data_IF_309400435378
#
_entry.id   IF_309400435378
#
_cell.length_a   1.000
_cell.length_b   1.000
_cell.length_c   1.000
_cell.angle_alpha   90.00
_cell.angle_beta   90.00
_cell.angle_gamma   90.00
#
_symmetry.space_group_name_H-M   'P 1'
#
loop_
_entity.id
_entity.type
_entity.pdbx_description
1 polymer ?
#
# COMPACT_ATOMS: atom_id res chain seq x y z
N UNK A 1 16.65 4.26 7.78
CA UNK A 1 15.13 3.71 7.69
C UNK A 1 15.81 2.02 7.54
N UNK A 2 14.76 1.44 7.97
CA UNK A 2 14.39 0.09 7.71
C UNK A 2 12.90 -0.03 7.55
N UNK A 3 12.46 -1.27 7.10
CA UNK A 3 11.42 -1.76 6.58
C UNK A 3 10.95 -2.68 7.33
N UNK A 4 9.94 -3.28 8.17
CA UNK A 4 9.93 -4.34 9.06
C UNK A 4 8.65 -4.89 8.18
N UNK A 5 8.27 -5.66 7.89
CA UNK A 5 7.18 -6.93 7.83
C UNK A 5 6.46 -6.81 8.72
N UNK A 6 5.45 -7.22 8.79
CA UNK A 6 4.70 -7.56 10.03
C UNK A 6 3.16 -8.04 9.90
N UNK A 7 2.50 -8.00 10.67
CA UNK A 7 0.55 -7.43 10.51
C UNK A 7 -0.47 -7.07 11.45
N UNK A 8 -1.53 -7.35 11.09
CA UNK A 8 -2.51 -5.73 11.66
C UNK A 8 -2.76 -6.21 13.27
N UNK A 9 -1.56 -7.01 13.99
CA UNK A 9 -1.74 -7.38 15.33
C UNK A 9 -0.27 -6.08 15.85
N UNK A 10 0.00 -5.57 15.16
CA UNK A 10 1.43 -4.91 15.32
C UNK A 10 1.42 -3.64 15.84
N UNK A 11 1.37 -3.53 17.50
CA UNK A 11 0.91 -2.48 18.41
C UNK A 11 1.37 -0.94 17.55
N UNK A 12 2.49 -1.35 16.65
CA UNK A 12 3.04 0.15 16.09
C UNK A 12 2.53 0.21 15.08
N UNK A 13 1.59 -0.58 14.26
CA UNK A 13 0.80 -0.27 13.16
C UNK A 13 -0.29 0.32 13.93
N UNK A 14 -1.11 -0.38 14.70
CA UNK A 14 -2.71 -0.03 15.84
C UNK A 14 -1.94 1.36 15.91
N UNK A 15 -0.96 2.20 16.32
CA UNK A 15 -0.87 3.58 17.02
C UNK A 15 -1.03 4.43 15.43
N UNK A 16 -0.18 3.90 14.58
CA UNK A 16 0.05 4.74 13.58
C UNK A 16 -1.49 5.21 12.74
N UNK A 17 -1.68 4.24 12.91
CA UNK A 17 -3.45 3.77 12.17
C UNK A 17 -4.35 5.27 12.85
N UNK A 18 -4.48 4.97 14.31
CA UNK A 18 -4.88 5.75 15.29
C UNK A 18 -4.83 7.28 15.20
N UNK A 19 -3.30 7.40 14.70
CA UNK A 19 -2.78 9.07 14.47
C UNK A 19 -3.16 9.79 13.11
N UNK A 20 -3.67 8.88 12.49
CA UNK A 20 -4.41 9.43 10.95
C UNK A 20 -5.77 9.29 11.10
N UNK A 21 -6.20 8.80 11.96
CA UNK A 21 -7.62 8.70 12.21
C UNK A 21 -8.82 7.21 11.40
N UNK A 22 -7.39 6.58 11.15
CA UNK A 22 -7.98 5.31 10.52
C UNK A 22 -8.48 4.32 11.44
N UNK A 23 -9.67 3.27 10.89
CA UNK A 23 -10.14 2.20 11.54
C UNK A 23 -9.19 1.00 10.37
N UNK A 24 -9.27 0.47 11.54
CA UNK A 24 -8.21 -0.77 10.74
C UNK A 24 -9.17 -1.98 9.85
N UNK A 25 -9.19 -1.97 8.81
CA UNK A 25 -9.78 -3.22 7.67
C UNK A 25 -9.20 -3.93 7.70
N UNK A 26 -8.30 -4.91 8.59
CA UNK A 26 -8.02 -6.28 8.56
C UNK A 26 -6.93 -6.42 7.65
N UNK A 27 -6.00 -5.97 7.47
CA UNK A 27 -5.10 -6.08 6.19
C UNK A 27 -3.70 -7.52 7.14
N UNK A 28 -3.77 -8.21 5.72
CA UNK A 28 -3.09 -9.10 6.05
C UNK A 28 -1.27 -8.68 6.03
N UNK A 29 -1.08 -8.18 5.63
CA UNK A 29 0.80 -7.52 5.55
C UNK A 29 0.61 -6.41 5.91
N UNK A 30 1.37 -6.05 6.59
CA UNK A 30 1.92 -4.73 6.94
C UNK A 30 2.81 -3.96 6.57
N UNK A 31 3.47 -3.25 6.47
CA UNK A 31 4.97 -2.60 6.45
C UNK A 31 5.09 -1.32 6.76
N UNK A 32 6.03 -1.52 8.22
CA UNK A 32 6.59 -0.48 8.67
C UNK A 32 7.66 0.15 8.25
N UNK A 33 7.97 1.31 8.26
CA UNK A 33 9.13 2.15 7.94
C UNK A 33 9.42 2.65 9.46
N UNK A 34 10.81 2.10 9.65
CA UNK A 34 11.12 2.61 11.10
C UNK A 34 12.17 3.74 10.71
N UNK A 35 12.64 4.99 11.44
CA UNK A 35 13.94 5.46 11.72
C UNK A 35 13.85 5.74 13.23
N UNK A 36 15.06 5.40 13.61
CA UNK A 36 15.88 5.29 15.23
C UNK A 36 14.33 4.44 15.84
N UNK A 37 14.19 3.89 15.51
CA UNK A 37 13.13 2.51 16.49
C UNK A 37 11.38 3.59 16.50
N UNK A 38 11.20 4.55 16.10
CA UNK A 38 9.91 5.18 15.67
C UNK A 38 9.27 4.98 14.28
N UNK A 39 8.38 4.52 14.67
CA UNK A 39 7.49 3.81 13.26
C UNK A 39 6.76 5.74 12.78
N UNK A 40 7.48 5.34 11.62
CA UNK A 40 7.24 6.78 11.03
C UNK A 40 6.39 6.70 9.47
N UNK A 41 5.92 5.62 9.01
CA UNK A 41 5.22 5.00 8.24
C UNK A 41 4.66 3.97 7.86
N UNK A 42 3.62 3.67 7.05
CA UNK A 42 3.55 2.77 7.08
C UNK A 42 2.34 2.42 5.25
N UNK A 43 2.41 1.28 5.03
CA UNK A 43 1.76 0.94 4.07
C UNK A 43 1.15 -0.88 4.28
N UNK A 44 -0.13 -1.17 3.41
CA UNK A 44 -0.45 -2.64 3.45
C UNK A 44 -1.62 -2.67 2.71
N UNK A 45 -1.30 -4.46 2.68
CA UNK A 45 -2.63 -4.94 2.00
C UNK A 45 -3.57 -5.96 2.62
N UNK A 46 -4.09 -6.45 1.76
CA UNK A 46 -5.35 -7.22 1.93
C UNK A 46 -5.88 -8.21 0.94
N UNK A 47 -6.60 -9.53 1.16
CA UNK A 47 -6.63 -10.29 -0.31
C UNK A 47 -7.86 -9.38 -0.81
N UNK A 48 -7.95 -9.05 -2.07
CA UNK A 48 -9.18 -8.21 -2.69
C UNK A 48 -10.15 -9.29 -3.21
N UNK A 49 -9.34 -10.22 -4.48
CA UNK A 49 -10.05 -11.21 -4.87
C UNK A 49 -9.05 -12.73 -4.89
N UNK A 50 -9.67 -13.52 -5.90
CA UNK A 50 -8.45 -14.95 -5.61
C UNK A 50 -7.67 -14.49 -6.56
N UNK A 51 -7.05 -13.47 -7.18
CA UNK A 51 -5.85 -13.38 -8.39
C UNK A 51 -5.26 -11.95 -7.77
N UNK A 52 -5.53 -11.06 -6.59
CA UNK A 52 -5.23 -9.84 -6.35
C UNK A 52 -5.34 -9.49 -5.09
N UNK A 53 -4.22 -8.70 -4.27
CA UNK A 53 -3.94 -7.99 -3.43
C UNK A 53 -4.54 -6.65 -3.26
N UNK A 54 -5.38 -6.08 -2.27
CA UNK A 54 -5.57 -4.28 -2.58
C UNK A 54 -4.64 -3.63 -1.51
N UNK A 55 -4.40 -2.45 -2.07
CA UNK A 55 -3.62 -2.14 -1.24
C UNK A 55 -4.36 -1.06 -0.34
N UNK A 56 -4.30 -1.07 1.27
CA UNK A 56 -5.33 -0.79 1.90
C UNK A 56 -5.09 1.18 2.74
N UNK A 57 -3.59 1.29 2.99
CA UNK A 57 -2.83 2.18 3.41
C UNK A 57 -1.65 2.74 2.76
N UNK A 58 -1.39 3.78 2.66
CA UNK A 58 -0.27 4.68 2.56
C UNK A 58 0.16 5.49 3.96
N UNK A 59 0.59 5.68 4.63
CA UNK A 59 0.70 7.05 5.32
C UNK A 59 1.97 7.09 6.06
N UNK A 60 2.55 8.39 5.92
CA UNK A 60 3.84 9.21 5.76
C UNK A 60 4.09 10.51 6.57
N UNK A 61 4.35 10.23 7.91
CA UNK A 61 4.47 11.04 8.91
C UNK A 61 6.10 12.16 8.15
N UNK A 62 5.60 13.58 7.76
CA UNK A 62 5.80 14.32 7.22
C UNK A 62 7.38 14.50 6.75
N UNK A 63 7.81 13.45 5.34
CA UNK A 63 9.24 13.42 5.04
C UNK A 63 9.48 14.68 3.68
N UNK A 64 10.61 14.82 4.13
CA UNK A 64 11.68 15.39 2.79
C UNK A 64 11.24 14.05 2.30
N UNK A 65 11.13 13.93 0.91
CA UNK A 65 10.93 12.85 -0.03
C UNK A 65 10.23 11.89 -0.09
N UNK A 66 8.62 12.42 0.10
CA UNK A 66 7.61 11.31 0.26
C UNK A 66 7.51 10.50 -0.85
N UNK A 67 7.89 10.76 -1.79
CA UNK A 67 7.69 10.06 -3.43
C UNK A 67 8.46 9.15 -3.63
N UNK A 68 9.76 9.33 -2.89
CA UNK A 68 10.87 8.16 -3.33
C UNK A 68 10.67 7.24 -2.24
N UNK A 69 9.56 7.26 -1.09
CA UNK A 69 9.69 6.98 0.45
C UNK A 69 7.93 5.73 -0.22
N UNK A 70 6.96 6.35 -0.96
CA UNK A 70 6.04 5.35 -1.30
C UNK A 70 6.33 4.19 -2.02
N UNK A 71 6.76 5.36 -3.48
CA UNK A 71 7.53 4.03 -4.54
C UNK A 71 8.17 2.64 -3.65
N UNK A 72 9.25 3.06 -2.86
CA UNK A 72 9.74 1.92 -2.15
C UNK A 72 9.33 1.11 -1.11
N UNK A 73 7.85 1.60 -0.46
CA UNK A 73 6.71 0.61 0.22
C UNK A 73 6.00 0.25 -0.78
N UNK A 74 6.32 0.90 -1.52
CA UNK A 74 4.47 -0.17 -3.06
C UNK A 74 5.73 -1.14 -3.14
N UNK A 75 6.74 -0.75 -3.78
CA UNK A 75 7.36 -1.84 -4.64
C UNK A 75 7.62 -2.99 -3.59
N UNK A 76 8.38 -2.94 -2.76
CA UNK A 76 8.13 -3.86 -1.69
C UNK A 76 6.82 -4.84 -1.34
N UNK A 77 5.86 -4.10 -1.23
CA UNK A 77 4.67 -4.53 -0.97
C UNK A 77 4.38 -5.30 -2.61
N UNK A 78 4.36 -4.99 -3.68
CA UNK A 78 4.00 -5.70 -4.70
C UNK A 78 5.24 -7.02 -4.81
N UNK A 79 6.68 -6.90 -4.14
CA UNK A 79 7.09 -8.60 -4.04
C UNK A 79 6.44 -9.30 -3.41
N UNK A 80 6.16 -8.54 -2.32
CA UNK A 80 4.98 -9.62 -1.08
C UNK A 80 4.28 -10.21 -1.82
N UNK A 81 3.38 -9.39 -2.60
CA UNK A 81 1.83 -9.64 -3.32
C UNK A 81 2.50 -10.84 -4.30
N UNK A 82 3.24 -10.81 -5.16
CA UNK A 82 4.07 -11.62 -6.22
C UNK A 82 4.25 -13.17 -5.30
N UNK A 83 4.93 -12.88 -4.28
CA UNK A 83 5.64 -14.18 -3.27
C UNK A 83 4.21 -14.83 -2.63
N UNK A 84 3.33 -14.37 -2.63
CA UNK A 84 2.16 -14.66 -2.51
C UNK A 84 1.43 -15.29 -3.44
N UNK A 85 2.03 -15.36 -4.69
CA UNK A 85 1.14 -15.85 -6.35
C UNK A 85 -0.04 -14.99 -6.47
N UNK A 86 -0.17 -13.78 -5.78
CA UNK A 86 -1.19 -12.70 -6.45
C UNK A 86 -0.66 -12.21 -8.09
N UNK A 87 -1.74 -12.29 -8.61
CA UNK A 87 -1.52 -12.01 -10.42
C UNK A 87 -1.45 -10.58 -10.71
N UNK A 88 -1.89 -9.79 -9.57
CA UNK A 88 -2.44 -7.98 -9.53
C UNK A 88 -2.41 -7.62 -8.51
N UNK A 89 -1.96 -6.43 -8.30
CA UNK A 89 -2.52 -5.17 -6.92
C UNK A 89 -3.29 -4.23 -7.59
N UNK A 90 -4.26 -3.94 -6.62
CA UNK A 90 -5.12 -2.90 -6.85
C UNK A 90 -5.44 -1.69 -5.79
N UNK A 91 -5.53 -0.76 -5.86
CA UNK A 91 -5.77 0.47 -4.89
C UNK A 91 -7.31 1.53 -5.12
N UNK A 92 -7.80 1.81 -4.13
CA UNK A 92 -9.03 2.36 -4.66
C UNK A 92 -9.16 3.65 -3.89
N UNK A 93 -9.93 4.48 -4.65
CA UNK A 93 -10.14 5.92 -4.19
C UNK A 93 -11.57 6.12 -3.94
N UNK A 94 -11.58 7.59 -3.21
CA UNK A 94 -13.18 8.49 -3.19
C UNK A 94 -13.33 9.09 -3.97
N UNK A 95 -11.88 9.20 -4.91
CA UNK A 95 -11.91 10.49 -5.54
C UNK A 95 -10.91 10.73 -6.71
N UNK A 96 -11.25 10.76 -7.89
CA UNK A 96 -9.95 10.93 -9.37
C UNK A 96 -9.28 12.27 -8.77
N UNK A 97 -9.27 13.04 -8.21
CA UNK A 97 -7.96 14.27 -7.42
C UNK A 97 -7.40 13.94 -6.20
N UNK A 98 -7.44 12.55 -6.04
CA UNK A 98 -6.68 12.31 -4.72
C UNK A 98 -5.36 12.46 -5.43
N UNK A 99 -4.17 12.93 -4.05
CA UNK A 99 -3.08 13.04 -4.46
C UNK A 99 -1.86 11.82 -4.47
N UNK A 100 -2.23 10.78 -4.13
CA UNK A 100 -1.98 9.65 -4.18
C UNK A 100 -2.08 9.28 -5.29
N UNK A 101 -2.96 9.75 -6.71
CA UNK A 101 -2.81 9.00 -8.00
C UNK A 101 -1.92 8.94 -8.65
N UNK A 102 -1.34 10.46 -8.50
CA UNK A 102 0.35 10.26 -9.35
C UNK A 102 1.36 9.59 -9.03
N UNK A 103 1.25 8.91 -7.99
CA UNK A 103 2.34 7.99 -7.14
C UNK A 103 2.16 6.78 -7.89
N UNK A 104 0.65 6.55 -7.80
CA UNK A 104 0.33 4.86 -8.38
C UNK A 104 0.32 5.05 -10.19
N UNK A 105 0.25 5.98 -10.40
CA UNK A 105 0.21 5.75 -11.92
C UNK A 105 1.80 5.74 -12.08
N UNK A 106 3.18 6.79 -11.78
CA UNK A 106 4.05 6.98 -12.20
C UNK A 106 4.90 5.71 -11.38
N UNK A 107 4.04 4.50 -10.93
CA UNK A 107 4.15 3.18 -10.80
C UNK A 107 3.54 1.93 -11.85
N UNK A 108 3.25 2.73 -12.76
CA UNK A 108 2.57 1.92 -14.09
C UNK A 108 1.13 1.25 -13.73
N UNK A 109 0.47 1.64 -12.63
CA UNK A 109 -0.73 1.41 -12.29
C UNK A 109 -1.87 2.20 -13.33
N UNK A 110 -3.30 1.47 -13.88
CA UNK A 110 -3.77 1.84 -14.59
C UNK A 110 -5.26 2.15 -14.11
N UNK A 111 -5.91 2.95 -14.48
CA UNK A 111 -7.27 3.23 -13.67
C UNK A 111 -8.19 1.68 -14.42
N UNK A 112 -8.67 1.11 -13.82
CA UNK A 112 -10.00 -0.06 -14.50
C UNK A 112 -11.35 0.37 -13.88
N UNK A 113 -11.86 0.32 -15.78
CA UNK A 113 -13.41 1.01 -15.65
C UNK A 113 -13.84 0.02 -14.84
N UNK A 114 -14.56 1.10 -13.56
CA UNK A 114 -15.73 0.35 -12.77
C UNK A 114 -16.55 1.14 -12.36
N UNK A 115 -17.69 0.86 -12.99
CA UNK A 115 -19.47 1.86 -12.53
C UNK A 115 -18.99 2.81 -11.42
N UNK A 116 -18.83 1.88 -10.32
CA UNK A 116 -18.86 2.22 -8.72
C UNK A 116 -17.43 3.00 -7.92
N UNK A 117 -16.32 2.65 -8.84
CA UNK A 117 -14.98 2.29 -7.69
C UNK A 117 -13.83 2.94 -8.41
N UNK A 118 -13.53 4.07 -8.09
CA UNK A 118 -12.34 4.79 -8.56
C UNK A 118 -10.82 3.82 -8.66
N UNK A 119 -10.38 2.97 -9.47
CA UNK A 119 -9.76 1.48 -9.05
C UNK A 119 -8.23 1.73 -10.04
N UNK A 120 -7.73 2.11 -9.38
CA UNK A 120 -6.71 1.95 -10.25
C UNK A 120 -5.68 0.18 -10.31
N UNK A 121 -4.67 -0.16 -11.17
CA UNK A 121 -4.59 -1.74 -11.27
C UNK A 121 -3.50 -2.01 -11.66
N UNK A 122 -2.28 -2.71 -11.31
CA UNK A 122 -1.17 -3.03 -11.58
C UNK A 122 -0.99 -4.85 -12.28
N UNK A 123 -0.63 -5.56 -12.96
CA UNK A 123 -0.41 -6.25 -13.79
C UNK A 123 0.89 -6.97 -13.14
N UNK A 124 0.98 -8.36 -12.41
CA UNK A 124 2.63 -8.05 -12.90
C UNK A 124 3.00 -9.17 -13.70
N UNK A 125 3.29 -8.61 -14.59
CA UNK A 125 4.36 -9.14 -15.74
C UNK A 125 4.76 -10.92 -14.91
N UNK A 126 4.12 -11.50 -15.34
CA UNK A 126 4.10 -12.93 -15.35
C UNK A 126 5.87 -13.21 -16.30
N UNK A 127 7.16 -13.72 -15.57
CA UNK A 127 8.39 -14.10 -15.86
C UNK A 127 8.33 -14.82 -16.89
N UNK A 128 7.69 -15.05 -18.44
CA UNK A 128 7.92 -15.78 -19.21
C UNK A 128 9.00 -16.05 -19.58
#
# INVERSE_FOLDING_TARGET
MEIVVTDERDERFIEICKSFGCFLDEPQVVLLLMNYKKTVGCTSFKVYDADSAEITTLFLNSYDDRERISYKLIRQLEKIAMDYEFKSVVVSFDSREDILIDIFEKLDYQFVDNENEILLKKEFKSLI
#
